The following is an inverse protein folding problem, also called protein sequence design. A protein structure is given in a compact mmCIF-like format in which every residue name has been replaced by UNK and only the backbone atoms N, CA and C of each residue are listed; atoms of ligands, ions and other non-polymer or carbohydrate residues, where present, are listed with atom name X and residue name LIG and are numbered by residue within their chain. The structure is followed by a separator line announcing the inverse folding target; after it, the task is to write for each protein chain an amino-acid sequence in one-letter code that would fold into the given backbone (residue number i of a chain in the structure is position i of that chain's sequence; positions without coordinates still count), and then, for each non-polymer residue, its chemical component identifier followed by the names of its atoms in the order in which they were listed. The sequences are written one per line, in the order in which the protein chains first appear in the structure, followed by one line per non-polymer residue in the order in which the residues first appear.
data_IF_180615471013
#
_entry.id   IF_180615471013
#
_cell.length_a   1.000
_cell.length_b   1.000
_cell.length_c   1.000
_cell.angle_alpha   90.00
_cell.angle_beta   90.00
_cell.angle_gamma   90.00
#
_symmetry.space_group_name_H-M   'P 1'
#
loop_
_entity.id
_entity.type
_entity.pdbx_description
1 polymer ?
#
# COMPACT_ATOMS: atom_id res chain seq x y z
N UNK A 1 -5.26 16.07 -24.73
CA UNK A 1 -6.06 15.49 -23.80
C UNK A 1 -6.01 13.93 -24.00
N UNK A 2 -6.79 13.64 -24.81
CA UNK A 2 -7.18 12.06 -25.26
C UNK A 2 -5.89 11.14 -25.72
N UNK A 3 -4.75 12.07 -26.42
CA UNK A 3 -3.34 11.55 -26.62
C UNK A 3 -2.83 11.18 -25.26
N UNK A 4 -2.70 12.00 -24.27
CA UNK A 4 -2.23 11.93 -23.23
C UNK A 4 -2.49 10.68 -22.17
N UNK A 5 -3.72 11.08 -22.01
CA UNK A 5 -4.59 10.01 -21.36
C UNK A 5 -4.42 8.79 -21.80
N UNK A 6 -4.03 8.56 -23.17
CA UNK A 6 -4.20 7.10 -23.73
C UNK A 6 -2.46 6.40 -23.35
N UNK A 7 -1.62 7.74 -22.98
CA UNK A 7 -0.31 7.19 -22.80
C UNK A 7 0.06 7.14 -21.32
N UNK A 8 -0.72 7.16 -20.56
CA UNK A 8 -0.26 7.15 -19.21
C UNK A 8 -1.41 6.41 -18.44
N UNK A 9 -2.27 5.79 -19.51
CA UNK A 9 -3.29 4.49 -18.99
C UNK A 9 -2.89 3.51 -17.93
N UNK A 10 -1.23 3.12 -18.10
CA UNK A 10 -0.52 2.11 -17.14
C UNK A 10 -0.60 3.18 -15.42
N UNK A 11 -0.62 4.37 -15.33
CA UNK A 11 -0.26 4.75 -14.19
C UNK A 11 -1.68 4.87 -13.70
N UNK A 12 -2.94 4.87 -14.24
CA UNK A 12 -3.87 5.23 -13.54
C UNK A 12 -5.51 4.43 -14.01
N UNK A 13 -4.90 2.77 -13.50
CA UNK A 13 -5.50 1.49 -13.91
C UNK A 13 -6.78 1.85 -13.21
N UNK A 14 -8.38 1.48 -13.56
CA UNK A 14 -9.72 1.42 -13.38
C UNK A 14 -9.94 1.11 -11.91
N UNK A 15 -8.41 -0.05 -11.54
CA UNK A 15 -8.74 -0.45 -10.65
C UNK A 15 -6.88 -0.09 -9.60
N UNK A 16 -7.00 -0.32 -8.31
CA UNK A 16 -6.06 -0.25 -7.26
C UNK A 16 -4.70 -1.23 -8.24
N UNK A 17 -3.31 -0.50 -8.09
CA UNK A 17 -2.58 -1.44 -8.38
C UNK A 17 -2.04 -3.42 -8.07
N UNK A 18 -2.61 -3.94 -8.62
CA UNK A 18 -2.67 -5.54 -8.25
C UNK A 18 -1.35 -6.03 -8.18
N UNK A 19 -0.56 -5.79 -7.00
CA UNK A 19 0.50 -6.43 -7.01
C UNK A 19 1.46 -5.66 -6.53
N UNK A 20 2.83 -6.18 -6.26
CA UNK A 20 3.94 -4.86 -5.96
C UNK A 20 4.51 -4.18 -6.45
N UNK A 21 4.64 -3.14 -6.15
CA UNK A 21 5.04 -2.19 -7.34
C UNK A 21 6.57 -2.85 -8.41
N UNK A 22 6.22 -2.82 -9.50
CA UNK A 22 8.06 -3.01 -10.26
C UNK A 22 8.62 -2.86 -9.65
N UNK A 23 10.08 -4.04 -9.36
CA UNK A 23 11.37 -3.79 -8.83
C UNK A 23 12.17 -2.94 -9.30
N UNK A 24 11.60 -1.36 -8.56
CA UNK A 24 12.76 0.02 -8.88
C UNK A 24 13.99 -0.55 -8.38
N UNK A 25 15.35 -0.71 -9.14
CA UNK A 25 16.00 -0.99 -8.21
C UNK A 25 16.77 -0.02 -6.78
N UNK A 26 16.09 0.16 -5.97
CA UNK A 26 16.11 0.72 -4.54
C UNK A 26 15.14 0.69 -3.81
N UNK A 27 15.74 -0.18 -2.78
CA UNK A 27 14.96 -0.36 -1.71
C UNK A 27 14.95 0.94 -0.21
N UNK A 28 13.39 0.92 0.23
CA UNK A 28 13.39 1.54 1.14
C UNK A 28 13.85 0.78 2.78
N UNK A 29 15.09 1.21 3.38
CA UNK A 29 16.07 1.04 4.16
C UNK A 29 15.62 1.27 5.61
N UNK A 30 14.82 0.88 6.76
CA UNK A 30 14.36 1.79 7.72
C UNK A 30 15.25 1.50 8.76
N UNK A 31 16.27 2.49 9.08
CA UNK A 31 17.36 2.48 10.35
C UNK A 31 16.40 2.30 11.74
N UNK A 32 16.65 1.26 12.35
CA UNK A 32 16.20 0.78 13.69
C UNK A 32 17.52 1.28 14.85
N UNK A 33 17.31 1.88 15.78
CA UNK A 33 17.81 2.78 16.85
C UNK A 33 18.66 1.28 17.76
N UNK A 34 19.58 1.14 18.24
CA UNK A 34 19.73 -0.10 18.97
C UNK A 34 19.40 -0.38 20.26
N UNK A 35 18.74 -1.23 20.70
CA UNK A 35 18.11 -1.25 21.91
C UNK A 35 16.83 -0.82 21.82
N UNK A 36 16.06 -0.68 20.42
CA UNK A 36 14.74 -0.16 20.49
C UNK A 36 13.98 -1.37 20.36
N UNK A 37 12.61 -1.11 20.97
CA UNK A 37 11.87 -2.08 20.95
C UNK A 37 10.94 -2.18 19.80
N UNK A 38 10.47 -2.95 19.19
CA UNK A 38 9.48 -3.02 17.77
C UNK A 38 7.86 -2.63 18.65
N UNK A 39 7.04 -1.67 18.19
CA UNK A 39 5.93 -1.90 18.11
C UNK A 39 4.87 -3.30 18.28
N UNK A 40 4.38 -3.40 19.37
CA UNK A 40 3.63 -4.51 19.05
C UNK A 40 2.26 -4.43 20.11
N UNK A 41 1.29 -3.77 19.53
CA UNK A 41 0.31 -3.44 19.68
C UNK A 41 -1.12 -4.14 19.66
N UNK A 42 -2.08 -4.42 20.32
CA UNK A 42 -3.47 -4.67 19.59
C UNK A 42 -4.35 -4.22 18.35
N UNK A 43 -4.91 -4.59 17.68
CA UNK A 43 -5.16 -3.73 16.86
C UNK A 43 -6.54 -3.11 17.73
N UNK A 44 -6.79 -2.02 17.11
CA UNK A 44 -7.97 -0.86 17.61
C UNK A 44 -9.36 -1.31 17.28
N UNK A 45 -10.58 -1.27 18.45
CA UNK A 45 -11.46 -1.46 17.85
C UNK A 45 -12.11 -1.16 16.89
N UNK A 46 -12.49 -1.77 15.60
CA UNK A 46 -13.50 -1.08 14.35
C UNK A 46 -14.75 -1.91 14.42
N UNK A 47 -15.68 -1.87 13.63
CA UNK A 47 -17.12 -1.73 12.96
C UNK A 47 -17.09 -2.94 12.20
N UNK A 48 -18.43 -3.68 12.30
CA UNK A 48 -18.26 -4.59 11.12
C UNK A 48 -18.00 -4.17 9.78
N UNK A 49 -18.42 -3.35 9.66
CA UNK A 49 -18.44 -2.86 7.94
C UNK A 49 -17.03 -2.55 7.85
N UNK A 50 -16.11 -1.58 8.68
CA UNK A 50 -14.97 -1.27 8.53
C UNK A 50 -13.93 -2.02 8.43
N UNK A 51 -14.30 -3.30 9.31
CA UNK A 51 -13.36 -4.87 9.24
C UNK A 51 -13.57 -5.44 7.56
N UNK A 52 -14.47 -5.39 7.61
CA UNK A 52 -14.80 -5.68 5.74
C UNK A 52 -14.63 -5.24 5.09
N UNK A 53 -14.43 -3.50 5.08
CA UNK A 53 -13.37 -3.10 4.18
C UNK A 53 -11.81 -3.29 4.24
N UNK A 54 -11.45 -3.16 5.35
CA UNK A 54 -10.14 -3.89 5.64
C UNK A 54 -9.74 -4.94 4.84
N UNK A 55 -10.56 -5.79 5.36
CA UNK A 55 -10.09 -7.20 4.99
C UNK A 55 -10.54 -7.14 3.11
N UNK A 56 -11.08 -6.87 2.85
CA UNK A 56 -11.29 -6.49 1.13
C UNK A 56 -10.31 -6.08 0.45
N UNK A 57 -9.28 -4.96 0.99
CA UNK A 57 -8.08 -3.84 0.51
C UNK A 57 -6.69 -5.49 1.45
N UNK A 58 -6.80 -5.79 2.25
CA UNK A 58 -5.45 -7.04 2.47
C UNK A 58 -5.14 -8.14 1.48
#
# INVERSE_FOLDING_TARGET
IKIILKEFDDLFPPEGPMGLPLLRGIEHQIDLVPGASLPNRPAYRTNPQETKEIESQV
#
